data_IF_973964894694
#
_entry.id   IF_973964894694
#
_cell.length_a   1.000
_cell.length_b   1.000
_cell.length_c   1.000
_cell.angle_alpha   90.00
_cell.angle_beta   90.00
_cell.angle_gamma   90.00
#
_symmetry.space_group_name_H-M   'P 1'
#
loop_
_entity.id
_entity.type
_entity.pdbx_description
1 polymer ?
#
# COMPACT_ATOMS: atom_id res chain seq x y z
N UNK A 1 3.44 -8.80 -16.97
CA UNK A 1 3.55 -7.54 -16.29
C UNK A 1 1.79 -7.01 -17.07
N UNK A 2 1.15 -6.56 -15.97
CA UNK A 2 -0.07 -5.61 -16.73
C UNK A 2 -0.51 -4.28 -17.22
N UNK A 3 0.91 -3.99 -16.95
CA UNK A 3 1.18 -2.18 -17.28
C UNK A 3 2.89 -2.60 -17.71
N UNK A 4 3.01 -1.74 -18.60
CA UNK A 4 4.12 -1.66 -19.28
C UNK A 4 5.80 -1.06 -17.98
N UNK A 5 5.13 0.05 -17.56
CA UNK A 5 5.92 1.10 -16.71
C UNK A 5 5.82 0.64 -15.29
N UNK A 6 5.21 -0.32 -14.98
CA UNK A 6 5.34 -0.37 -13.42
C UNK A 6 5.32 -2.00 -12.91
N UNK A 7 5.98 -2.58 -11.47
CA UNK A 7 6.03 -3.89 -11.33
C UNK A 7 5.94 -3.67 -9.89
N UNK A 8 5.80 -5.34 -9.36
CA UNK A 8 4.98 -5.35 -7.82
C UNK A 8 5.95 -6.19 -7.61
N UNK A 9 6.68 -5.52 -6.67
CA UNK A 9 7.61 -6.12 -5.30
C UNK A 9 6.67 -6.91 -4.29
N UNK A 10 6.86 -8.06 -4.12
CA UNK A 10 6.03 -8.90 -2.99
C UNK A 10 7.31 -8.49 -1.60
N UNK A 11 6.60 -7.76 -0.84
CA UNK A 11 7.61 -7.23 0.45
C UNK A 11 7.97 -8.48 1.69
N UNK A 12 6.24 -9.08 2.14
CA UNK A 12 6.02 -9.73 2.64
C UNK A 12 4.90 -10.88 2.57
N UNK A 13 4.85 -11.87 2.79
CA UNK A 13 3.95 -12.92 2.57
C UNK A 13 3.17 -13.08 3.31
N UNK A 14 2.92 -12.55 4.28
CA UNK A 14 2.01 -12.56 6.11
C UNK A 14 1.16 -11.24 5.97
N UNK A 15 -0.20 -11.34 6.64
CA UNK A 15 -0.81 -9.98 6.95
C UNK A 15 -1.36 -10.10 8.35
N UNK A 16 -1.48 -9.06 9.31
CA UNK A 16 -2.52 -8.78 10.24
C UNK A 16 -3.70 -9.32 10.40
N UNK A 17 -4.44 -9.54 9.18
CA UNK A 17 -5.68 -10.01 9.35
C UNK A 17 -6.18 -10.80 8.00
N UNK A 18 -7.00 -11.90 8.06
CA UNK A 18 -7.05 -12.36 7.19
C UNK A 18 -8.42 -11.93 6.27
N UNK A 19 -8.28 -11.70 4.88
CA UNK A 19 -9.43 -10.55 4.24
C UNK A 19 -10.55 -12.05 3.83
N UNK A 20 -11.64 -11.98 3.63
CA UNK A 20 -12.59 -12.85 2.90
C UNK A 20 -12.40 -12.65 1.93
N UNK A 21 -12.45 -11.45 1.36
CA UNK A 21 -12.19 -11.32 -0.53
C UNK A 21 -10.38 -11.25 -0.95
N UNK A 22 -9.60 -12.21 0.09
CA UNK A 22 -8.26 -11.53 -0.30
C UNK A 22 -8.29 -12.97 -1.78
N UNK A 23 -7.98 -12.04 -2.69
CA UNK A 23 -7.62 -13.04 -4.26
C UNK A 23 -6.37 -13.49 -4.46
N UNK A 24 -5.82 -13.21 -3.37
CA UNK A 24 -3.83 -13.57 -3.24
C UNK A 24 -4.50 -14.91 -2.03
N UNK A 25 -5.38 -15.51 -1.47
CA UNK A 25 -5.36 -16.45 -0.96
C UNK A 25 -4.59 -17.69 -1.00
N UNK A 26 -4.48 -18.07 -1.81
CA UNK A 26 -4.10 -19.39 -2.62
C UNK A 26 -2.38 -19.51 -3.21
N UNK A 27 -1.74 -17.86 -2.87
CA UNK A 27 -0.71 -17.24 -3.32
C UNK A 27 0.55 -18.28 -2.66
N UNK A 28 1.43 -18.61 -3.29
CA UNK A 28 2.35 -19.80 -2.73
C UNK A 28 3.70 -18.84 -2.54
N UNK A 29 3.38 -18.13 -1.33
CA UNK A 29 4.03 -17.15 -0.39
C UNK A 29 5.29 -17.78 0.07
N UNK A 30 5.17 -19.33 0.45
CA UNK A 30 6.53 -19.77 0.78
C UNK A 30 7.91 -19.72 -0.16
N UNK A 31 7.27 -19.85 -1.35
CA UNK A 31 8.33 -19.85 -2.36
C UNK A 31 8.66 -18.19 -3.02
N UNK A 32 8.28 -17.09 -2.13
CA UNK A 32 8.48 -16.05 -2.32
C UNK A 32 8.67 -14.95 -1.20
N UNK A 33 8.93 -16.04 0.19
CA UNK A 33 9.77 -15.40 1.00
C UNK A 33 10.16 -13.76 0.69
N UNK A 34 9.38 -12.87 1.21
CA UNK A 34 10.06 -11.09 1.55
C UNK A 34 11.49 -11.54 2.20
N UNK A 35 12.04 -11.78 2.04
CA UNK A 35 13.82 -11.71 2.97
C UNK A 35 14.88 -10.88 1.98
N UNK A 36 15.63 -10.32 2.00
CA UNK A 36 16.60 -9.15 1.87
C UNK A 36 17.30 -9.74 0.42
N UNK A 37 17.80 -10.91 0.63
CA UNK A 37 18.16 -11.72 -0.18
C UNK A 37 17.14 -11.59 -1.88
N UNK A 38 15.93 -12.03 -1.44
CA UNK A 38 14.80 -11.73 -2.95
C UNK A 38 14.63 -10.35 -3.31
N UNK A 39 14.65 -9.31 -2.15
CA UNK A 39 14.72 -8.31 -2.15
C UNK A 39 15.90 -8.12 -3.36
N UNK A 40 16.89 -7.77 -3.11
CA UNK A 40 18.32 -7.82 -3.66
C UNK A 40 18.04 -7.79 -5.61
N UNK A 41 17.25 -9.36 -5.48
CA UNK A 41 17.09 -10.05 -7.20
C UNK A 41 16.03 -9.18 -7.80
N UNK A 42 15.03 -8.93 -6.78
CA UNK A 42 13.93 -7.63 -7.59
C UNK A 42 14.72 -6.68 -7.80
N UNK A 43 15.57 -6.32 -6.55
CA UNK A 43 16.01 -4.62 -7.48
C UNK A 43 17.12 -4.56 -8.50
N UNK A 44 18.06 -6.04 -8.58
CA UNK A 44 18.12 -5.79 -9.61
C UNK A 44 17.64 -5.92 -11.12
N UNK A 45 16.84 -7.16 -11.48
CA UNK A 45 15.78 -6.63 -12.20
C UNK A 45 15.28 -5.82 -12.46
N UNK A 46 14.68 -4.33 -11.41
CA UNK A 46 14.72 -3.19 -11.56
C UNK A 46 15.66 -2.86 -12.35
N UNK A 47 16.53 -2.60 -12.07
CA UNK A 47 17.85 -2.00 -12.02
C UNK A 47 18.14 -2.01 -13.81
N UNK A 48 17.86 -3.05 -14.33
CA UNK A 48 18.02 -3.34 -15.63
C UNK A 48 16.81 -3.21 -16.10
N UNK A 49 15.91 -2.78 -16.21
CA UNK A 49 14.76 -2.18 -16.67
C UNK A 49 13.81 -0.77 -16.64
N UNK A 50 14.61 0.05 -17.70
CA UNK A 50 14.79 1.24 -17.70
C UNK A 50 13.08 2.08 -17.92
N UNK A 51 12.60 0.82 -18.79
CA UNK A 51 11.13 0.66 -18.53
C UNK A 51 10.15 1.65 -17.57
N UNK A 52 10.66 0.72 -16.27
CA UNK A 52 10.12 0.67 -14.85
C UNK A 52 10.13 2.11 -14.59
N UNK A 53 8.95 2.86 -14.11
CA UNK A 53 9.21 4.35 -13.72
C UNK A 53 8.34 3.84 -12.07
N UNK A 54 7.59 3.33 -11.91
CA UNK A 54 6.55 3.00 -10.49
C UNK A 54 6.95 1.55 -9.79
N UNK A 55 7.34 1.27 -8.45
CA UNK A 55 7.40 0.37 -8.09
C UNK A 55 6.17 0.28 -7.01
N UNK A 56 5.53 -1.23 -7.28
CA UNK A 56 4.12 -1.02 -6.32
C UNK A 56 4.35 -1.67 -5.19
N UNK A 57 4.67 -1.68 -3.57
CA UNK A 57 4.99 -2.53 -2.38
C UNK A 57 3.62 -3.60 -2.12
N UNK A 58 3.92 -4.77 -2.32
CA UNK A 58 2.41 -5.69 -1.78
C UNK A 58 2.80 -7.23 -1.41
N UNK A 59 2.21 -7.92 -1.53
CA UNK A 59 2.57 -9.44 -0.98
C UNK A 59 1.58 -9.87 0.01
N UNK A 60 1.23 -10.36 0.81
CA UNK A 60 0.40 -10.29 1.94
C UNK A 60 0.27 -9.10 2.54
N UNK A 61 0.56 -8.31 3.24
CA UNK A 61 0.90 -6.69 3.38
C UNK A 61 2.33 -6.28 3.94
N UNK A 62 2.63 -4.89 2.85
CA UNK A 62 3.72 -4.61 2.90
C UNK A 62 4.17 -4.20 4.33
N UNK A 63 3.46 -3.40 4.97
CA UNK A 63 3.68 -2.78 6.39
C UNK A 63 3.92 -3.65 7.30
N UNK A 64 3.93 -5.02 6.66
CA UNK A 64 4.22 -5.67 8.03
C UNK A 64 5.94 -6.09 8.18
N UNK A 65 6.30 -5.27 7.29
CA UNK A 65 8.01 -4.94 7.44
C UNK A 65 8.40 -4.18 7.86
N UNK A 66 9.48 -4.51 8.75
CA UNK A 66 9.78 -3.09 10.07
C UNK A 66 10.17 -1.83 9.06
N UNK A 67 10.19 -0.79 9.49
CA UNK A 67 10.53 0.26 9.55
C UNK A 67 12.05 0.40 8.96
N UNK A 68 13.03 -0.41 9.40
CA UNK A 68 13.77 -0.36 9.06
C UNK A 68 14.35 -1.42 7.80
N UNK A 69 13.36 -2.45 7.72
CA UNK A 69 13.34 -2.86 5.96
C UNK A 69 12.97 -1.96 4.91
N UNK A 70 12.08 -1.25 5.14
CA UNK A 70 11.27 -0.18 4.47
C UNK A 70 12.18 0.37 4.45
N UNK A 71 13.23 1.18 4.86
CA UNK A 71 13.92 2.09 4.85
C UNK A 71 14.95 1.45 3.97
N UNK A 72 15.92 0.61 4.40
CA UNK A 72 16.61 -0.11 2.84
C UNK A 72 15.82 -0.06 1.73
N UNK A 73 15.11 -0.84 1.55
CA UNK A 73 14.12 -0.84 0.28
C UNK A 73 13.71 0.26 -0.78
N UNK A 74 13.40 1.77 0.17
CA UNK A 74 13.11 2.22 -0.23
C UNK A 74 14.40 3.00 -1.03
N UNK A 75 15.62 3.00 -0.02
CA UNK A 75 17.25 3.55 -0.46
C UNK A 75 17.48 3.07 -1.34
N UNK A 76 17.29 1.36 -1.65
CA UNK A 76 17.13 0.86 -3.20
C UNK A 76 17.01 1.29 -4.02
N UNK A 77 15.45 1.49 -4.15
CA UNK A 77 15.07 2.68 -5.31
C UNK A 77 15.15 3.52 -5.97
N UNK A 78 15.42 4.53 -4.62
CA UNK A 78 15.87 5.72 -4.85
C UNK A 78 17.22 5.95 -5.30
N UNK A 79 18.13 4.87 -5.67
CA UNK A 79 19.67 4.87 -6.41
C UNK A 79 19.13 4.35 -7.65
N UNK A 80 17.73 3.98 -8.21
CA UNK A 80 17.94 3.49 -8.97
C UNK A 80 16.97 4.93 -10.67
N UNK A 81 18.18 6.00 -11.29
CA UNK A 81 17.36 7.22 -11.15
C UNK A 81 15.70 7.49 -12.38
N UNK A 82 15.85 5.98 -13.17
CA UNK A 82 14.30 5.87 -13.24
C UNK A 82 13.16 5.48 -12.66
N UNK A 83 13.45 5.24 -11.69
CA UNK A 83 12.25 5.43 -10.53
C UNK A 83 11.99 6.32 -10.13
N UNK A 84 10.56 6.66 -10.23
CA UNK A 84 9.94 8.24 -9.76
C UNK A 84 8.72 7.58 -9.06
N UNK A 85 8.22 6.65 -8.78
CA UNK A 85 7.12 6.41 -7.61
C UNK A 85 7.36 5.50 -7.41
N UNK A 86 7.19 5.62 -6.11
CA UNK A 86 6.89 4.26 -4.91
C UNK A 86 5.31 4.05 -4.30
N UNK A 87 4.41 3.02 -4.43
CA UNK A 87 3.41 3.34 -4.45
C UNK A 87 3.02 1.66 -3.27
N UNK A 88 2.73 1.84 -2.31
CA UNK A 88 2.15 0.75 -1.11
C UNK A 88 1.12 0.59 -0.87
N UNK A 89 0.12 -0.50 -1.37
CA UNK A 89 -0.84 -1.09 -1.62
C UNK A 89 -0.88 -2.11 0.12
N UNK A 90 -1.74 -1.44 1.18
CA UNK A 90 -1.54 -1.99 2.32
C UNK A 90 -3.22 -1.88 3.32
N UNK A 91 -3.68 -2.31 4.34
CA UNK A 91 -4.47 -2.29 5.18
C UNK A 91 -4.55 -2.48 6.25
N UNK A 92 -3.04 -2.61 6.94
CA UNK A 92 -2.73 -2.84 7.97
C UNK A 92 -2.95 -1.41 8.89
N UNK A 93 -3.07 -0.10 8.29
CA UNK A 93 -2.88 1.60 8.67
C UNK A 93 -4.68 1.48 8.81
N UNK A 94 -5.47 0.55 8.02
CA UNK A 94 -7.00 0.54 8.68
C UNK A 94 -7.06 -0.52 10.24
N UNK A 95 -6.12 -1.30 10.15
CA UNK A 95 -7.00 -2.19 11.29
C UNK A 95 -5.98 -2.29 12.51
N UNK A 96 -4.32 -1.39 12.35
CA UNK A 96 -3.53 -1.16 13.27
C UNK A 96 -2.93 0.34 12.97
N UNK A 97 -3.90 1.84 12.88
CA UNK A 97 -3.40 2.83 12.48
C UNK A 97 -2.21 3.21 13.27
N UNK A 98 -1.55 2.61 14.14
CA UNK A 98 -0.28 2.85 15.02
C UNK A 98 1.16 2.23 14.33
N UNK A 99 0.39 1.43 13.08
CA UNK A 99 1.36 1.59 12.72
C UNK A 99 2.06 2.32 11.19
N UNK A 100 1.46 3.47 11.27
CA UNK A 100 2.01 4.62 11.17
C UNK A 100 2.77 5.55 11.73
N UNK A 101 4.30 5.16 12.17
CA UNK A 101 5.41 5.17 12.90
C UNK A 101 5.45 6.77 12.08
N UNK A 102 6.17 7.75 13.87
CA UNK A 102 6.76 9.25 12.97
C UNK A 102 8.18 8.51 12.23
N UNK A 103 8.66 7.72 12.29
CA UNK A 103 9.86 7.14 11.52
C UNK A 103 9.83 6.43 10.21
N UNK A 104 8.69 6.10 9.96
CA UNK A 104 8.16 5.67 8.62
C UNK A 104 7.44 6.79 7.92
N UNK A 105 6.91 7.90 8.52
CA UNK A 105 6.58 9.13 7.99
C UNK A 105 7.80 10.16 7.75
N UNK A 106 8.95 10.01 8.34
CA UNK A 106 10.09 10.61 8.36
C UNK A 106 10.74 10.03 7.50
N UNK A 107 10.69 9.11 7.37
CA UNK A 107 11.61 8.23 5.91
C UNK A 107 10.53 8.96 4.18
N UNK A 108 9.39 8.57 4.20
CA UNK A 108 8.56 8.87 3.00
C UNK A 108 8.50 10.19 2.82
N UNK A 109 8.70 11.40 3.93
CA UNK A 109 8.93 12.74 3.27
C UNK A 109 10.25 12.73 2.85
N UNK A 110 11.21 12.32 2.95
CA UNK A 110 12.71 12.55 3.07
C UNK A 110 12.96 12.01 1.44
N UNK A 111 11.99 11.59 1.01
CA UNK A 111 12.21 10.12 -0.27
C UNK A 111 12.03 11.20 -1.37
N UNK A 112 13.33 10.99 -2.18
CA UNK A 112 12.98 11.65 -3.20
C UNK A 112 11.61 11.24 -4.69
N UNK A 113 11.13 9.61 -3.77
CA UNK A 113 10.19 9.28 -4.83
C UNK A 113 9.07 9.90 -4.84
N UNK A 114 7.62 10.24 -5.95
CA UNK A 114 6.62 10.03 -5.25
C UNK A 114 5.89 9.34 -4.81
N UNK A 115 5.30 9.25 -3.06
CA UNK A 115 5.06 8.44 -2.50
C UNK A 115 3.55 8.18 -2.67
N UNK A 116 2.79 7.29 -2.84
CA UNK A 116 1.30 6.63 -2.87
C UNK A 116 1.23 5.75 -1.88
N UNK A 117 0.09 5.79 -1.09
CA UNK A 117 -0.37 4.95 -0.34
C UNK A 117 -1.81 4.10 -0.10
N UNK A 118 -2.33 3.29 -1.01
CA UNK A 118 -3.42 2.82 -1.24
C UNK A 118 -3.81 2.37 0.28
N UNK A 119 -4.87 2.49 0.76
CA UNK A 119 -5.46 2.05 1.98
C UNK A 119 -6.55 0.95 1.38
N UNK A 120 -6.92 -0.06 2.03
CA UNK A 120 -7.98 -0.99 1.47
C UNK A 120 -9.24 -1.01 3.01
N UNK A 121 -10.21 0.28 2.23
CA UNK A 121 -11.47 0.52 3.36
C UNK A 121 -12.54 0.05 2.36
N UNK A 122 -13.53 -0.87 2.72
CA UNK A 122 -14.48 -0.94 2.45
C UNK A 122 -16.05 -0.42 2.84
N UNK A 123 -15.89 0.16 3.76
CA UNK A 123 -17.01 1.00 4.46
C UNK A 123 -16.61 1.82 5.64
N UNK A 124 -17.24 3.19 5.43
CA UNK A 124 -17.54 3.92 6.69
C UNK A 124 -16.92 4.23 7.67
N UNK A 125 -17.50 2.87 8.57
CA UNK A 125 -17.30 2.37 9.55
C UNK A 125 -16.03 1.84 10.33
N UNK A 126 -15.20 1.73 9.13
CA UNK A 126 -13.63 1.50 9.23
C UNK A 126 -12.68 2.62 9.24
N UNK A 127 -13.42 3.88 9.06
CA UNK A 127 -12.63 5.14 9.17
C UNK A 127 -13.14 6.08 10.74
N UNK A 128 -12.41 5.99 11.78
CA UNK A 128 -11.93 6.01 13.21
C UNK A 128 -11.37 7.29 13.20
N UNK A 129 -11.34 7.72 14.27
CA UNK A 129 -9.99 9.28 14.31
C UNK A 129 -8.89 8.71 14.36
N UNK A 130 -8.36 6.91 14.80
CA UNK A 130 -6.88 7.16 15.28
C UNK A 130 -6.56 6.75 14.05
N UNK A 131 -7.36 6.12 12.33
CA UNK A 131 -7.29 5.75 11.20
C UNK A 131 -7.01 7.44 10.67
N UNK A 132 -7.91 8.61 10.68
CA UNK A 132 -7.78 9.97 10.39
C UNK A 132 -6.18 10.38 10.94
N UNK A 133 -6.21 10.29 12.16
CA UNK A 133 -4.81 10.66 12.85
C UNK A 133 -3.97 10.39 11.56
N UNK A 134 -3.81 8.61 11.72
CA UNK A 134 -2.68 8.35 10.45
C UNK A 134 -2.51 8.83 9.39
N UNK A 135 -3.82 9.23 8.60
CA UNK A 135 -3.95 9.58 7.30
C UNK A 135 -2.91 10.97 7.67
N UNK A 136 -3.26 12.14 8.23
CA UNK A 136 -3.02 13.22 8.69
C UNK A 136 -1.37 13.35 8.58
N UNK A 137 -0.72 12.10 9.40
CA UNK A 137 0.41 12.21 9.51
C UNK A 137 1.30 11.65 7.74
N UNK A 138 0.34 10.88 7.07
CA UNK A 138 1.31 10.37 5.88
C UNK A 138 0.72 11.60 4.52
N UNK A 139 -0.34 12.61 5.07
CA UNK A 139 -0.41 13.61 4.14
C UNK A 139 0.86 15.17 4.52
N UNK A 140 0.94 14.67 5.90
CA UNK A 140 2.19 16.02 6.09
C UNK A 140 3.06 15.43 5.78
N UNK A 141 3.25 14.24 5.73
CA UNK A 141 4.94 13.25 4.81
C UNK A 141 5.04 13.43 3.93
N UNK A 142 3.75 14.37 2.70
CA UNK A 142 3.75 14.33 1.56
C UNK A 142 3.10 12.96 0.79
N UNK A 143 2.45 12.19 1.09
CA UNK A 143 1.85 10.90 0.78
C UNK A 143 0.67 10.92 0.01
N UNK A 144 0.25 10.79 -1.36
CA UNK A 144 -0.70 10.73 -1.88
C UNK A 144 -1.66 9.63 -1.30
N UNK A 145 -3.06 9.87 -0.89
CA UNK A 145 -3.56 8.54 -0.39
C UNK A 145 -5.22 8.27 -0.81
N UNK A 146 -4.92 7.20 -0.77
CA UNK A 146 -5.84 6.39 -2.32
C UNK A 146 -6.34 5.51 -1.31
N UNK A 147 -8.19 5.22 -2.02
CA UNK A 147 -8.51 3.99 -1.32
C UNK A 147 -8.71 3.13 -2.52
N UNK A 148 -8.46 1.35 -2.29
CA UNK A 148 -8.72 0.71 -3.01
C UNK A 148 -10.48 -0.22 -2.05
N UNK A 149 -11.79 -0.40 -2.63
CA UNK A 149 -12.51 -0.81 -1.91
C UNK A 149 -12.50 -2.30 -3.00
N UNK A 150 -13.60 -2.81 -1.89
CA UNK A 150 -13.96 -4.40 -2.85
C UNK A 150 -15.71 -4.02 -2.82
N UNK A 151 -16.60 -4.38 -3.20
CA UNK A 151 -18.17 -4.65 -3.44
C UNK A 151 -18.62 -6.02 -2.60
N UNK A 152 -19.00 -5.70 -1.87
CA UNK A 152 -18.72 -7.25 -0.59
C UNK A 152 -20.75 -7.01 -0.32
N UNK A 153 -21.12 -8.32 -1.12
CA UNK A 153 -22.76 -8.16 -0.32
C UNK A 153 -22.93 -7.95 0.74
N UNK A 154 -24.03 -7.57 1.35
CA UNK A 154 -24.55 -7.46 2.93
C UNK A 154 -23.49 -6.33 3.83
N UNK A 155 -22.74 -5.40 3.17
CA UNK A 155 -21.58 -4.72 3.60
C UNK A 155 -21.81 -3.62 3.09
N UNK A 156 -21.37 -3.16 1.41
CA UNK A 156 -21.70 -2.06 1.10
C UNK A 156 -22.08 -2.39 -0.45
N UNK A 157 -23.53 -2.94 -0.47
CA UNK A 157 -23.51 -3.08 -1.70
C UNK A 157 -24.95 -2.83 -2.19
N UNK A 158 -25.17 -1.47 -1.44
CA UNK A 158 -25.99 -0.32 -1.80
C UNK A 158 -25.66 1.29 -2.10
N UNK A 159 -25.76 1.83 -3.11
CA UNK A 159 -25.73 3.24 -3.16
C UNK A 159 -25.27 4.44 -1.90
N UNK A 160 -26.04 3.97 -0.85
CA UNK A 160 -26.07 5.37 0.04
C UNK A 160 -25.25 4.68 0.71
N UNK A 161 -24.65 3.43 1.22
CA UNK A 161 -23.17 3.02 2.18
C UNK A 161 -22.04 3.29 1.23
N UNK A 162 -21.67 3.13 -0.14
CA UNK A 162 -21.23 3.23 -1.01
C UNK A 162 -20.91 4.92 -1.21
N UNK A 163 -21.76 6.09 -1.14
CA UNK A 163 -21.80 7.38 -1.19
C UNK A 163 -20.95 7.71 0.60
N UNK A 164 -21.76 7.25 1.51
CA UNK A 164 -21.42 7.75 2.24
C UNK A 164 -19.72 7.12 3.07
N UNK A 165 -18.97 5.80 2.33
CA UNK A 165 -18.01 5.71 2.42
C UNK A 165 -17.28 7.00 1.62
N UNK A 166 -17.68 7.40 0.33
CA UNK A 166 -17.19 8.05 -0.69
C UNK A 166 -16.75 9.52 0.44
N UNK A 167 -17.78 10.24 1.27
CA UNK A 167 -17.71 11.41 1.76
C UNK A 167 -17.04 10.80 2.77
N UNK A 168 -16.91 9.98 3.59
CA UNK A 168 -15.77 9.76 4.81
C UNK A 168 -14.57 9.51 4.40
N UNK A 169 -14.49 9.14 2.77
CA UNK A 169 -12.69 9.11 2.81
C UNK A 169 -12.40 10.22 1.97
N UNK A 170 -13.16 11.47 1.53
CA UNK A 170 -12.85 12.90 1.20
C UNK A 170 -12.45 13.39 2.41
N UNK A 171 -13.24 13.46 3.39
CA UNK A 171 -13.26 13.98 5.02
C UNK A 171 -11.93 13.55 5.57
N UNK A 172 -11.42 12.24 5.64
CA UNK A 172 -10.30 12.17 5.94
C UNK A 172 -9.05 11.96 4.91
N UNK A 173 -9.14 12.60 3.80
CA UNK A 173 -8.27 13.27 2.90
C UNK A 173 -7.84 11.59 1.92
N UNK A 174 -8.64 11.06 2.08
CA UNK A 174 -7.92 9.93 0.76
C UNK A 174 -9.09 9.78 -0.36
N UNK A 175 -8.66 10.03 -1.51
CA UNK A 175 -9.18 10.06 -2.62
C UNK A 175 -9.54 8.50 -3.23
N UNK A 176 -10.91 8.01 -3.38
CA UNK A 176 -11.64 7.04 -3.70
C UNK A 176 -11.15 6.37 -5.39
N UNK A 177 -10.47 5.33 -5.44
CA UNK A 177 -9.53 4.91 -6.67
C UNK A 177 -10.11 3.49 -7.57
N UNK A 178 -10.26 2.86 -6.99
CA UNK A 178 -10.87 1.38 -7.09
C UNK A 178 -11.60 1.08 -6.15
N UNK A 179 -12.97 0.36 -7.04
CA UNK A 179 -13.70 -0.55 -6.42
C UNK A 179 -13.71 -2.02 -7.33
N UNK A 180 -13.40 -3.07 -6.49
CA UNK A 180 -13.61 -4.35 -7.32
C UNK A 180 -14.68 -5.42 -7.01
N UNK A 181 -15.10 -5.49 -8.02
CA UNK A 181 -16.24 -6.60 -7.96
C UNK A 181 -15.77 -7.99 -8.18
N UNK A 182 -15.84 -8.44 -7.26
CA UNK A 182 -15.11 -10.15 -7.20
C UNK A 182 -16.74 -11.27 -7.30
#
# INVERSE_FOLDING_TARGET
>A
HKYQNRALLLVKGGCAVNCRYCFRRHFPYEDNKGNKANWQKAIEYIKNNPKLDEIIFSGGDPLMAKDDELDWLITQLEAIPHIKRLRIHSRLPVVIPARITHRLCQRLQQSRLQNIMVLHINHANEIDDALREACLKLKNAHVTLLNQGVLLRGVNDNAQTLADLSRALFDAGIMPYYLHVL
#
